data_IF_881541810342
#
_entry.id   IF_881541810342
#
_cell.length_a   1.000
_cell.length_b   1.000
_cell.length_c   1.000
_cell.angle_alpha   90.00
_cell.angle_beta   90.00
_cell.angle_gamma   90.00
#
_symmetry.space_group_name_H-M   'P 1'
#
loop_
_entity.id
_entity.type
_entity.pdbx_description
1 polymer ?
#
# COMPACT_ATOMS: atom_id res chain seq x y z
N UNK A 1 7.88 9.30 14.07
CA UNK A 1 7.15 9.08 16.09
C UNK A 1 8.35 8.04 16.51
N UNK A 2 9.57 7.31 15.99
CA UNK A 2 10.52 5.91 15.98
C UNK A 2 9.68 4.74 15.74
N UNK A 3 8.78 4.80 14.89
CA UNK A 3 8.03 3.38 14.76
C UNK A 3 8.13 2.73 13.27
N UNK A 4 9.28 1.60 13.10
CA UNK A 4 9.12 1.15 12.06
C UNK A 4 8.26 0.66 11.23
N UNK A 5 7.80 1.20 10.16
CA UNK A 5 6.37 0.96 9.53
C UNK A 5 6.78 0.02 8.12
N UNK A 6 7.65 0.14 8.11
CA UNK A 6 8.37 -0.28 6.35
C UNK A 6 10.09 -0.85 6.58
N UNK A 7 10.44 -2.00 5.76
CA UNK A 7 11.63 -1.96 5.83
C UNK A 7 12.08 -2.74 4.33
N UNK A 8 12.93 -1.99 3.96
CA UNK A 8 13.51 -3.01 2.38
C UNK A 8 14.63 -3.20 2.78
N UNK A 9 15.63 -4.61 2.12
CA UNK A 9 16.72 -5.11 2.33
C UNK A 9 17.25 -5.43 0.61
N UNK A 10 17.84 -4.50 0.13
CA UNK A 10 18.46 -5.34 -1.31
C UNK A 10 20.06 -5.74 -0.68
N UNK A 11 20.06 -6.81 -1.96
CA UNK A 11 21.28 -7.32 -2.23
C UNK A 11 22.04 -6.56 -2.65
N UNK A 12 23.76 -6.55 -3.09
CA UNK A 12 24.22 -5.44 -3.73
C UNK A 12 24.00 -5.29 -5.08
N UNK A 13 23.23 -6.19 -5.99
CA UNK A 13 23.15 -6.01 -7.61
C UNK A 13 21.93 -5.14 -7.56
N UNK A 14 20.85 -5.04 -6.27
CA UNK A 14 19.80 -5.01 -7.04
C UNK A 14 19.68 -2.94 -6.34
N UNK A 15 19.36 -2.33 -7.47
CA UNK A 15 19.36 -1.19 -7.15
C UNK A 15 18.00 -0.45 -6.26
N UNK A 16 17.73 0.80 -5.65
CA UNK A 16 16.93 0.82 -5.34
C UNK A 16 16.11 1.43 -6.02
N UNK A 17 14.47 1.88 -5.47
CA UNK A 17 13.80 2.42 -6.57
C UNK A 17 12.86 3.58 -5.53
N UNK A 18 13.05 4.70 -6.12
CA UNK A 18 13.25 5.72 -4.71
C UNK A 18 11.57 6.23 -5.16
N UNK A 19 10.86 6.17 -6.47
CA UNK A 19 9.33 6.44 -6.73
C UNK A 19 8.79 5.21 -5.28
N UNK A 20 9.52 4.29 -5.45
CA UNK A 20 8.56 3.15 -4.47
C UNK A 20 8.34 3.16 -2.54
N UNK A 21 9.59 4.44 -2.70
CA UNK A 21 9.67 4.87 -1.69
C UNK A 21 8.49 5.71 -1.33
N UNK A 22 8.38 6.74 -2.28
CA UNK A 22 7.22 7.93 -2.42
C UNK A 22 6.29 7.47 -2.24
N UNK A 23 5.38 5.90 -2.64
CA UNK A 23 4.65 5.06 -3.28
C UNK A 23 4.22 5.02 -1.62
N UNK A 24 5.16 4.58 -1.01
CA UNK A 24 4.90 3.41 0.59
C UNK A 24 4.38 4.81 1.60
N UNK A 25 5.30 6.47 1.34
CA UNK A 25 4.76 7.47 2.22
C UNK A 25 3.50 7.61 2.27
N UNK A 26 2.92 7.27 0.80
CA UNK A 26 1.63 8.09 0.43
C UNK A 26 0.62 6.92 1.25
N UNK A 27 0.76 5.72 0.66
CA UNK A 27 0.01 4.97 1.41
C UNK A 27 -0.07 4.75 2.73
N UNK A 28 1.16 5.19 3.71
CA UNK A 28 1.10 4.95 4.71
C UNK A 28 -0.02 6.28 5.43
N UNK A 29 0.18 7.68 4.56
CA UNK A 29 -0.23 8.60 5.30
C UNK A 29 -1.96 8.19 4.69
N UNK A 30 -2.19 8.08 3.51
CA UNK A 30 -3.40 7.43 3.43
C UNK A 30 -4.02 6.32 4.12
N UNK A 31 -3.39 5.65 4.59
CA UNK A 31 -3.95 4.59 5.99
C UNK A 31 -4.68 5.51 6.90
N UNK A 32 -3.52 6.58 7.34
CA UNK A 32 -3.66 7.12 8.86
C UNK A 32 -4.93 8.26 8.40
N UNK A 33 -4.89 8.60 7.78
CA UNK A 33 -6.04 9.68 6.89
C UNK A 33 -7.53 8.87 6.72
N UNK A 34 -7.17 7.91 6.64
CA UNK A 34 -8.78 7.13 5.95
C UNK A 34 -8.97 6.15 6.55
N UNK A 35 -7.99 5.58 7.81
CA UNK A 35 -8.13 4.23 8.35
C UNK A 35 -8.38 2.91 7.25
N UNK A 36 -8.31 2.89 5.76
CA UNK A 36 -8.45 2.00 5.13
C UNK A 36 -7.27 1.67 4.78
N UNK A 37 -7.22 0.51 4.52
CA UNK A 37 -5.44 -0.20 3.81
C UNK A 37 -5.43 -0.20 2.30
N UNK A 38 -4.00 -0.49 2.18
CA UNK A 38 -3.70 -0.12 0.68
C UNK A 38 -3.63 -1.46 -0.16
N UNK A 39 -4.11 -2.19 -0.99
CA UNK A 39 -4.02 -3.30 -1.64
C UNK A 39 -2.40 -3.09 -2.38
N UNK A 40 -2.04 -4.13 -2.75
CA UNK A 40 -1.05 -4.49 -3.42
C UNK A 40 -0.61 -3.54 -4.70
N UNK A 41 0.03 -2.52 -5.05
CA UNK A 41 0.24 -1.87 -6.14
C UNK A 41 -0.46 -0.14 -6.35
N UNK A 42 -0.86 -0.67 -4.96
CA UNK A 42 -2.04 0.99 -4.67
C UNK A 42 -0.84 2.20 -4.89
N UNK A 43 -1.35 3.30 -5.43
CA UNK A 43 -1.26 4.60 -5.97
C UNK A 43 -2.09 5.34 -5.58
N UNK A 44 -1.88 6.18 -5.06
CA UNK A 44 -2.09 7.83 -4.36
C UNK A 44 -2.97 8.29 -5.76
N UNK A 45 -4.10 8.36 -4.97
CA UNK A 45 -5.53 8.50 -5.93
C UNK A 45 -6.42 7.18 -6.13
N UNK A 46 -5.75 6.29 -6.07
CA UNK A 46 -6.58 5.17 -5.95
C UNK A 46 -7.21 4.79 -5.08
N UNK A 47 -8.37 3.49 -5.23
CA UNK A 47 -8.96 3.03 -3.60
C UNK A 47 -8.64 2.39 -2.90
N UNK A 48 -8.88 2.74 -1.65
CA UNK A 48 -8.17 1.92 -0.74
C UNK A 48 -9.34 0.57 -0.09
N UNK A 49 -8.95 -0.11 1.01
CA UNK A 49 -9.46 -0.72 1.00
C UNK A 49 -10.27 -1.22 2.84
N UNK A 50 -11.13 -1.28 3.08
CA UNK A 50 -11.32 -1.84 4.58
C UNK A 50 -10.80 -2.86 4.67
N UNK A 51 -10.44 -2.76 6.40
CA UNK A 51 -9.46 -3.99 6.67
C UNK A 51 -10.74 -4.45 7.14
N UNK A 52 -11.59 -5.37 6.93
CA UNK A 52 -12.47 -6.62 7.57
C UNK A 52 -12.99 -7.39 5.99
N UNK A 53 -13.70 -8.48 6.33
CA UNK A 53 -13.78 -9.41 5.30
C UNK A 53 -14.84 -9.06 4.49
N UNK A 54 -16.03 -8.57 4.80
CA UNK A 54 -16.56 -7.21 3.68
C UNK A 54 -15.66 -6.46 3.10
N UNK A 55 -15.12 -5.57 3.67
CA UNK A 55 -14.38 -4.26 2.52
C UNK A 55 -13.55 -5.46 1.14
N UNK A 56 -12.29 -6.87 1.89
CA UNK A 56 -12.06 -7.54 1.18
C UNK A 56 -12.84 -7.65 0.11
N UNK A 57 -13.82 -8.60 0.38
CA UNK A 57 -14.62 -8.93 -0.52
C UNK A 57 -15.47 -8.08 -1.48
N UNK A 58 -15.16 -6.87 -1.22
CA UNK A 58 -15.91 -6.27 -1.69
C UNK A 58 -14.83 -5.57 -3.09
N UNK A 59 -13.95 -5.34 -2.51
CA UNK A 59 -12.58 -4.75 -3.44
C UNK A 59 -12.00 -5.65 -4.51
N UNK A 60 -11.93 -7.24 -3.85
CA UNK A 60 -12.10 -8.10 -4.83
C UNK A 60 -13.00 -8.48 -5.70
N UNK A 61 -14.43 -7.69 -5.96
CA UNK A 61 -15.09 -7.94 -7.06
C UNK A 61 -14.87 -6.95 -7.65
N UNK A 62 -14.60 -5.99 -7.17
CA UNK A 62 -14.12 -4.55 -8.41
C UNK A 62 -12.68 -4.83 -8.85
N UNK A 63 -11.84 -5.09 -8.26
CA UNK A 63 -10.26 -5.28 -8.74
C UNK A 63 -9.74 -6.35 -8.51
N UNK A 64 -10.06 -7.38 -8.30
CA UNK A 64 -9.61 -8.89 -8.68
C UNK A 64 -8.51 -9.32 -9.39
N UNK A 65 -8.76 -8.67 -10.75
CA UNK A 65 -8.21 -8.67 -11.90
C UNK A 65 -7.09 -8.08 -12.27
N UNK A 66 -7.00 -7.15 -11.45
CA UNK A 66 -5.99 -6.43 -11.38
C UNK A 66 -4.70 -6.49 -10.53
N UNK A 67 -4.88 -7.53 -9.60
CA UNK A 67 -3.72 -8.08 -9.03
C UNK A 67 -2.60 -8.58 -8.83
#
# INVERSE_FOLDING_TARGET
>A
EGVVRHQVVNDLPLGREVDEMLRLVDALQFHEEHGEVCPAGWNKGDEGMKADAAGVADYLAKHGDEL
#
